data_IF_476776211431
#
_entry.id   IF_476776211431
#
_cell.length_a   1.000
_cell.length_b   1.000
_cell.length_c   1.000
_cell.angle_alpha   90.00
_cell.angle_beta   90.00
_cell.angle_gamma   90.00
#
_symmetry.space_group_name_H-M   'P 1'
#
loop_
_entity.id
_entity.type
_entity.pdbx_description
1 polymer ?
#
# COMPACT_ATOMS: atom_id res chain seq x y z
N UNK A 1 -7.67 55.53 -10.92
CA UNK A 1 -8.80 54.40 -11.01
C UNK A 1 -8.05 52.96 -11.28
N UNK A 2 -8.45 52.11 -9.93
CA UNK A 2 -8.56 50.64 -10.33
C UNK A 2 -7.06 50.14 -10.78
N UNK A 3 -6.42 49.16 -9.90
CA UNK A 3 -6.73 47.94 -8.61
C UNK A 3 -5.72 47.96 -8.21
N UNK A 4 -5.54 47.61 -6.77
CA UNK A 4 -4.62 47.14 -6.20
C UNK A 4 -5.42 45.32 -5.81
N UNK A 5 -5.05 44.29 -6.43
CA UNK A 5 -5.47 42.73 -6.01
C UNK A 5 -4.13 41.52 -6.10
N UNK A 6 -4.28 41.12 -5.12
CA UNK A 6 -3.50 39.89 -4.74
C UNK A 6 -1.89 39.69 -4.93
N UNK A 7 -1.50 39.90 -3.86
CA UNK A 7 -0.93 39.17 -3.05
C UNK A 7 -1.95 38.15 -2.21
N UNK A 8 -1.80 36.62 -2.82
CA UNK A 8 -2.39 35.64 -1.73
C UNK A 8 -1.41 34.58 -2.13
N UNK A 9 -0.62 34.00 -1.24
CA UNK A 9 0.15 32.97 -0.47
C UNK A 9 -0.28 31.77 -1.50
N UNK A 10 0.87 30.61 -2.63
CA UNK A 10 0.65 29.95 -2.06
C UNK A 10 1.71 29.54 -1.13
N UNK A 11 1.25 29.32 -0.10
CA UNK A 11 2.04 28.35 1.26
C UNK A 11 2.22 26.94 0.85
N UNK A 12 3.24 26.41 0.62
CA UNK A 12 3.37 25.11 0.34
C UNK A 12 3.56 24.23 1.80
N UNK A 13 3.26 24.22 2.80
CA UNK A 13 3.03 23.62 3.74
C UNK A 13 3.81 22.22 3.70
N UNK A 14 5.50 22.49 3.64
CA UNK A 14 6.02 21.30 3.74
C UNK A 14 6.33 21.18 5.26
N UNK A 15 5.27 20.11 5.82
CA UNK A 15 5.19 20.15 7.32
C UNK A 15 6.78 18.71 7.47
N UNK A 16 7.61 19.10 7.82
CA UNK A 16 8.46 18.50 8.54
C UNK A 16 8.16 17.15 8.50
N UNK A 17 7.68 15.97 8.22
CA UNK A 17 6.91 15.00 8.68
C UNK A 17 8.00 13.98 9.87
N UNK A 18 7.59 14.08 10.98
CA UNK A 18 8.57 13.27 11.94
C UNK A 18 9.20 12.13 11.57
N UNK A 19 10.15 11.17 11.49
CA UNK A 19 10.51 9.92 11.17
C UNK A 19 10.09 8.83 11.92
N UNK A 20 9.47 7.89 12.21
CA UNK A 20 9.09 7.26 13.40
C UNK A 20 10.31 6.03 13.34
N UNK A 21 10.62 5.44 14.51
CA UNK A 21 11.45 4.57 14.59
C UNK A 21 10.60 3.12 14.95
N UNK A 22 10.83 1.97 14.04
CA UNK A 22 10.19 0.64 13.71
C UNK A 22 11.32 -0.25 14.02
N UNK A 23 10.81 -1.33 14.42
CA UNK A 23 11.58 -2.47 14.98
C UNK A 23 11.00 -3.99 14.06
N UNK A 24 11.88 -4.51 13.19
CA UNK A 24 11.77 -5.82 12.91
C UNK A 24 12.34 -6.96 13.47
N UNK A 25 11.20 -7.53 14.30
CA UNK A 25 11.36 -8.75 14.65
C UNK A 25 10.10 -10.15 14.07
N UNK A 26 11.16 -11.34 14.09
CA UNK A 26 10.59 -12.16 13.60
C UNK A 26 8.95 -12.30 12.39
N UNK A 27 9.48 -11.92 11.38
CA UNK A 27 8.41 -11.09 10.37
C UNK A 27 7.40 -10.19 10.26
N UNK A 28 7.67 -9.43 11.76
CA UNK A 28 7.00 -7.96 11.66
C UNK A 28 7.51 -6.60 11.86
N UNK A 29 6.99 -5.65 11.41
CA UNK A 29 7.72 -4.20 12.15
C UNK A 29 6.27 -3.70 12.90
N UNK A 30 7.02 -3.89 13.78
CA UNK A 30 6.30 -2.78 14.95
C UNK A 30 6.88 -1.11 14.87
N UNK A 31 6.19 -0.64 15.00
CA UNK A 31 6.49 1.00 15.34
C UNK A 31 6.44 1.52 16.79
N UNK A 32 7.22 1.88 17.03
CA UNK A 32 7.18 2.94 18.48
C UNK A 32 6.13 3.64 18.69
N UNK A 33 5.53 3.54 19.69
CA UNK A 33 4.44 4.56 20.41
C UNK A 33 4.86 5.85 20.40
N UNK A 34 4.63 6.33 19.58
CA UNK A 34 4.64 8.21 19.33
C UNK A 34 3.43 8.84 18.93
N UNK A 35 3.02 10.12 18.95
CA UNK A 35 2.31 11.04 18.05
C UNK A 35 2.20 10.90 16.90
N UNK A 36 3.29 10.77 15.85
CA UNK A 36 3.36 10.54 14.43
C UNK A 36 3.18 9.19 14.13
N UNK A 37 3.69 8.11 14.94
CA UNK A 37 2.65 7.06 14.29
C UNK A 37 1.10 7.06 14.41
N UNK A 38 0.70 7.65 15.37
CA UNK A 38 -0.95 7.73 15.65
C UNK A 38 -1.29 8.74 14.63
N UNK A 39 -0.72 9.43 14.10
CA UNK A 39 -0.80 10.31 13.08
C UNK A 39 -1.25 9.92 11.70
N UNK A 40 0.16 9.30 11.21
CA UNK A 40 0.40 8.12 10.37
C UNK A 40 -1.07 7.19 10.13
N UNK A 41 -1.29 6.49 11.21
CA UNK A 41 -2.73 5.70 11.14
C UNK A 41 -3.59 6.29 10.38
N UNK A 42 -4.37 7.72 11.62
CA UNK A 42 -5.44 8.47 11.32
C UNK A 42 -5.10 8.78 9.85
N UNK A 43 -4.17 9.62 9.32
CA UNK A 43 -4.22 9.93 7.90
C UNK A 43 -4.15 9.15 6.47
N UNK A 44 -3.03 7.80 7.10
CA UNK A 44 -3.13 7.02 5.77
C UNK A 44 -3.31 5.77 6.12
N UNK A 45 -3.74 5.21 7.13
CA UNK A 45 -4.50 4.12 7.83
C UNK A 45 -3.33 2.74 7.22
N UNK A 46 -1.84 3.20 7.35
CA UNK A 46 -0.61 2.26 7.58
C UNK A 46 -0.82 1.69 8.85
N UNK A 47 -0.51 0.38 8.35
CA UNK A 47 -0.34 -0.22 9.36
C UNK A 47 -1.93 -1.19 10.42
N UNK A 48 -1.95 -1.66 11.31
CA UNK A 48 -2.83 -2.31 12.25
C UNK A 48 -2.19 -2.22 13.49
N UNK A 49 -3.29 -1.68 14.24
CA UNK A 49 -3.14 -0.59 15.83
C UNK A 49 -3.58 -2.19 16.40
N UNK A 50 -2.33 -2.75 17.28
CA UNK A 50 -2.20 -3.60 18.54
C UNK A 50 -2.56 -2.98 19.69
N UNK A 51 -3.63 -4.15 20.62
CA UNK A 51 -4.07 -4.35 21.87
C UNK A 51 -3.24 -3.56 22.42
N UNK A 52 -2.08 -2.98 22.48
CA UNK A 52 -0.82 -2.72 23.53
C UNK A 52 -0.98 -1.10 22.61
N UNK A 53 -1.45 -0.37 22.00
CA UNK A 53 -1.16 1.06 21.00
C UNK A 53 0.11 1.24 20.49
N UNK A 54 0.61 -0.20 19.86
CA UNK A 54 1.92 -0.29 19.07
C UNK A 54 1.02 -0.03 17.51
N UNK A 55 1.92 0.17 16.56
CA UNK A 55 1.24 0.14 15.25
C UNK A 55 2.39 -0.80 14.45
N UNK A 56 1.51 -2.28 13.87
CA UNK A 56 2.18 -3.10 13.26
C UNK A 56 1.96 -2.75 11.95
N UNK A 57 2.98 -2.97 11.21
CA UNK A 57 3.33 -2.43 9.50
C UNK A 57 3.13 -4.12 9.26
N UNK A 58 2.75 -4.10 7.91
CA UNK A 58 3.13 -5.30 7.10
C UNK A 58 4.12 -5.53 6.07
N UNK A 59 5.14 -5.97 4.91
CA UNK A 59 6.42 -6.23 4.85
C UNK A 59 6.18 -5.12 3.51
N UNK A 60 5.69 -4.51 3.16
CA UNK A 60 5.06 -3.98 2.04
C UNK A 60 4.79 -2.45 2.19
N UNK A 61 4.33 -2.52 3.66
CA UNK A 61 4.30 -1.13 3.97
C UNK A 61 5.17 -0.38 4.56
N UNK A 62 5.64 -1.62 5.36
CA UNK A 62 7.28 -1.25 6.25
C UNK A 62 8.10 -0.98 4.66
N UNK A 63 8.29 -1.53 4.17
CA UNK A 63 9.04 -1.41 2.59
C UNK A 63 8.73 0.44 1.85
N UNK A 64 7.54 0.19 1.55
CA UNK A 64 7.24 1.72 1.33
C UNK A 64 7.50 2.42 2.71
N UNK A 65 6.91 2.88 3.10
CA UNK A 65 7.64 4.01 4.65
C UNK A 65 8.99 3.81 4.43
N UNK A 66 9.57 3.06 4.32
CA UNK A 66 11.43 2.99 4.53
C UNK A 66 11.74 3.80 3.38
N UNK A 67 11.48 3.39 1.86
CA UNK A 67 11.61 4.04 0.76
C UNK A 67 11.26 5.11 0.49
N UNK A 68 10.02 5.93 1.20
CA UNK A 68 9.70 7.39 1.50
C UNK A 68 10.05 8.27 2.76
N UNK A 69 11.38 7.53 3.04
CA UNK A 69 12.09 7.95 4.36
C UNK A 69 11.10 8.71 5.71
N UNK A 70 9.94 7.72 5.72
CA UNK A 70 9.22 8.11 6.66
C UNK A 70 9.06 7.07 8.29
N UNK A 71 10.17 5.97 8.14
CA UNK A 71 10.37 5.13 9.04
C UNK A 71 11.57 5.00 8.67
N UNK A 72 12.35 5.03 10.04
CA UNK A 72 13.57 3.78 10.26
C UNK A 72 13.55 2.80 10.77
N UNK A 73 13.87 1.86 10.40
CA UNK A 73 13.88 0.78 10.48
C UNK A 73 15.02 0.10 11.06
N UNK A 74 14.88 -0.75 12.70
CA UNK A 74 16.45 -1.73 13.04
C UNK A 74 15.45 -3.07 13.16
N UNK A 75 16.92 -3.68 13.18
CA UNK A 75 16.77 -5.89 13.49
C UNK A 75 17.84 -5.55 14.81
N UNK A 76 17.45 -5.62 16.03
CA UNK A 76 18.11 -5.40 17.08
C UNK A 76 18.92 -3.83 17.69
N UNK A 77 19.97 -4.04 17.15
CA UNK A 77 21.14 -2.77 17.40
C UNK A 77 21.39 -2.13 16.30
N UNK A 78 21.29 -3.15 14.58
CA UNK A 78 21.49 -2.58 13.83
C UNK A 78 20.85 -2.16 12.70
N UNK A 79 20.89 -0.49 11.86
CA UNK A 79 19.98 -0.20 10.76
C UNK A 79 20.11 -1.03 9.70
N UNK A 80 18.44 -1.12 9.49
CA UNK A 80 18.37 -1.77 8.13
C UNK A 80 18.35 -0.46 6.62
N UNK A 81 18.69 -0.98 5.92
CA UNK A 81 18.41 -0.10 4.44
C UNK A 81 17.29 -0.70 3.83
N UNK A 82 16.90 0.08 3.07
CA UNK A 82 15.83 -0.06 2.12
C UNK A 82 16.11 -1.88 1.26
N UNK A 83 17.58 -1.80 0.77
CA UNK A 83 17.95 -3.19 -0.35
C UNK A 83 18.08 -4.13 0.89
N UNK A 84 18.46 -3.68 2.22
CA UNK A 84 18.48 -5.11 3.25
C UNK A 84 17.45 -5.59 3.37
N UNK A 85 16.19 -4.55 3.81
CA UNK A 85 14.89 -5.40 4.54
C UNK A 85 14.61 -5.81 2.66
N UNK A 86 14.48 -5.15 1.89
CA UNK A 86 14.00 -5.81 0.26
C UNK A 86 14.57 -7.07 0.22
N UNK A 87 15.94 -7.39 0.20
CA UNK A 87 16.26 -8.94 -0.09
C UNK A 87 15.60 -10.24 1.21
N UNK A 88 15.33 -9.45 2.85
CA UNK A 88 14.90 -10.34 3.78
C UNK A 88 13.58 -10.53 3.11
N UNK A 89 12.89 -9.17 3.04
CA UNK A 89 11.17 -9.72 2.69
C UNK A 89 11.47 -10.26 1.19
N UNK A 90 11.73 -10.67 0.37
CA UNK A 90 11.39 -10.87 -0.69
C UNK A 90 11.92 -12.64 -0.94
N UNK A 91 13.22 -13.26 0.70
CA UNK A 91 13.07 -14.11 1.38
C UNK A 91 12.15 -15.10 2.20
N UNK A 92 11.37 -13.76 2.62
CA UNK A 92 9.74 -14.20 3.49
C UNK A 92 8.52 -14.73 2.57
N UNK A 93 8.64 -14.30 1.60
CA UNK A 93 7.62 -13.80 0.96
C UNK A 93 7.45 -13.76 -0.91
N UNK A 94 7.17 -14.59 -1.45
CA UNK A 94 7.47 -15.11 -3.19
C UNK A 94 7.11 -13.51 -3.73
N UNK A 95 6.83 -13.16 -5.13
CA UNK A 95 6.11 -12.44 -5.54
C UNK A 95 6.50 -10.99 -4.50
N UNK A 96 6.65 -10.38 -3.60
CA UNK A 96 6.78 -9.66 -2.80
C UNK A 96 6.87 -8.42 -3.73
N UNK A 97 8.00 -8.15 -4.86
CA UNK A 97 8.79 -7.13 -5.79
C UNK A 97 7.46 -6.97 -6.62
N UNK A 98 6.49 -7.48 -7.14
CA UNK A 98 5.16 -7.13 -7.53
C UNK A 98 4.69 -6.79 -7.27
N UNK A 99 4.29 -7.06 -5.98
CA UNK A 99 3.24 -6.25 -4.73
C UNK A 99 3.42 -5.24 -4.93
N UNK A 100 4.74 -5.10 -4.40
CA UNK A 100 5.15 -3.77 -4.02
C UNK A 100 5.40 -2.80 -4.88
N UNK A 101 5.41 -3.01 -6.22
CA UNK A 101 5.48 -2.30 -7.27
C UNK A 101 4.06 -2.03 -7.92
N UNK A 102 3.02 -2.51 -7.13
CA UNK A 102 1.91 -1.94 -7.57
C UNK A 102 0.95 -1.35 -6.44
N UNK A 103 1.77 -1.35 -5.08
CA UNK A 103 1.11 -1.25 -4.09
C UNK A 103 1.87 0.28 -4.12
N UNK A 104 3.17 0.64 -4.24
CA UNK A 104 3.81 2.23 -4.49
C UNK A 104 3.21 2.87 -5.28
N UNK A 105 2.85 2.27 -6.66
CA UNK A 105 2.25 3.07 -7.83
C UNK A 105 0.84 3.36 -7.25
N UNK A 106 0.22 2.42 -6.71
CA UNK A 106 -1.71 3.02 -5.98
C UNK A 106 -1.24 4.18 -5.18
N UNK A 107 -0.60 3.93 -4.07
CA UNK A 107 -0.13 5.05 -2.72
C UNK A 107 0.11 6.17 -3.62
N UNK A 108 1.27 6.31 -4.19
CA UNK A 108 1.56 7.55 -4.81
C UNK A 108 0.18 8.23 -5.46
N UNK A 109 -0.86 7.26 -6.39
CA UNK A 109 -1.81 8.09 -6.74
C UNK A 109 -2.91 8.24 -5.71
N UNK A 110 -2.45 8.34 -4.48
CA UNK A 110 -3.52 8.59 -3.44
C UNK A 110 -4.29 7.84 -3.10
N UNK A 111 -4.13 6.72 -3.64
CA UNK A 111 -5.69 5.15 -2.86
C UNK A 111 -5.28 5.20 -1.77
N UNK A 112 -6.04 4.59 -1.18
CA UNK A 112 -6.10 3.76 0.27
C UNK A 112 -6.00 2.38 0.18
N UNK A 113 -4.78 1.82 0.55
CA UNK A 113 -4.69 -0.07 0.54
C UNK A 113 -4.83 -0.89 1.68
N UNK A 114 -5.62 -1.91 1.51
CA UNK A 114 -5.38 -2.82 2.70
C UNK A 114 -5.11 -4.22 2.25
N UNK A 115 -4.31 -4.74 2.74
CA UNK A 115 -4.17 -6.50 2.47
C UNK A 115 -5.83 -7.08 2.09
N UNK A 116 -5.67 -7.72 1.05
CA UNK A 116 -7.37 -8.55 1.22
C UNK A 116 -6.68 -10.62 0.50
N UNK A 117 -5.51 -10.26 1.68
CA UNK A 117 -5.51 -11.66 2.08
C UNK A 117 -6.78 -13.07 2.44
N UNK A 118 -7.70 -12.11 3.13
CA UNK A 118 -8.61 -12.44 3.78
C UNK A 118 -9.67 -13.78 2.33
N UNK A 119 -9.29 -12.56 1.16
CA UNK A 119 -10.37 -12.71 0.23
C UNK A 119 -9.46 -13.69 -0.90
N UNK A 120 -7.92 -14.13 -0.43
CA UNK A 120 -7.82 -14.32 -1.48
C UNK A 120 -7.00 -13.76 -2.77
N UNK A 121 -6.80 -12.61 -2.34
CA UNK A 121 -5.76 -11.61 -3.62
C UNK A 121 -5.23 -10.94 -2.64
N UNK A 122 -4.29 -9.56 -3.32
CA UNK A 122 -2.88 -9.30 -2.56
C UNK A 122 -4.05 -7.88 -2.02
N UNK A 123 -4.80 -7.27 -2.52
CA UNK A 123 -4.91 -5.68 -2.15
C UNK A 123 -6.80 -5.57 -2.24
N UNK A 124 -6.92 -4.65 -1.15
CA UNK A 124 -8.46 -4.08 -1.44
C UNK A 124 -8.19 -2.54 -1.08
N UNK A 125 -8.50 -1.92 -2.60
CA UNK A 125 -8.30 -0.91 -2.69
C UNK A 125 -9.54 0.54 -2.69
N UNK A 126 -9.54 1.42 -1.89
CA UNK A 126 -10.44 2.22 -1.69
C UNK A 126 -10.08 3.59 -2.44
N UNK A 127 -11.21 4.43 -2.74
CA UNK A 127 -11.34 5.54 -3.73
C UNK A 127 -10.56 6.65 -2.60
N UNK A 128 -9.92 7.37 -3.42
CA UNK A 128 -9.24 8.41 -3.20
C UNK A 128 -10.06 9.66 -2.08
N UNK A 129 -9.85 9.71 -0.70
CA UNK A 129 -10.24 10.25 0.37
C UNK A 129 -11.30 9.25 1.00
N UNK A 130 -11.31 8.21 0.60
CA UNK A 130 -12.41 6.97 1.35
C UNK A 130 -11.42 6.38 2.41
N UNK A 131 -11.71 6.51 3.51
CA UNK A 131 -10.85 5.73 4.34
C UNK A 131 -11.74 4.32 4.53
N UNK A 132 -11.15 3.05 5.22
CA UNK A 132 -11.53 2.08 5.39
C UNK A 132 -12.45 1.94 6.57
N UNK A 133 -13.37 1.74 6.54
CA UNK A 133 -14.81 2.00 7.64
C UNK A 133 -15.60 3.11 7.31
N UNK A 134 -15.82 4.12 6.28
CA UNK A 134 -16.19 4.73 5.93
C UNK A 134 -17.41 4.61 4.72
N UNK A 135 -16.68 3.36 4.03
CA UNK A 135 -17.37 2.77 2.39
C UNK A 135 -16.48 1.96 2.13
N UNK A 136 -16.96 1.18 1.32
CA UNK A 136 -16.26 -0.27 0.90
C UNK A 136 -15.07 0.09 0.17
N UNK A 137 -14.55 -1.14 -0.23
CA UNK A 137 -13.42 -1.00 -0.82
C UNK A 137 -14.26 -0.97 -2.68
N UNK A 138 -13.45 -0.45 -3.68
CA UNK A 138 -13.60 -0.62 -4.78
C UNK A 138 -13.26 -1.70 -5.53
N UNK A 139 -11.46 -1.57 -5.74
CA UNK A 139 -11.25 -2.66 -6.12
C UNK A 139 -10.68 -3.86 -5.09
N UNK A 140 -10.59 -5.04 -5.93
CA UNK A 140 -10.04 -6.12 -5.41
C UNK A 140 -8.76 -6.55 -6.29
N UNK A 141 -7.50 -6.40 -5.87
CA UNK A 141 -6.41 -6.23 -6.89
C UNK A 141 -5.62 -7.45 -6.73
N UNK A 142 -5.13 -7.87 -8.14
CA UNK A 142 -4.21 -9.22 -8.04
C UNK A 142 -3.36 -8.36 -9.26
N UNK A 143 -1.84 -8.82 -8.62
CA UNK A 143 -0.85 -8.21 -8.74
C UNK A 143 -0.27 -9.24 -9.65
N UNK A 144 0.16 -9.10 -11.19
CA UNK A 144 0.66 -10.24 -11.97
C UNK A 144 2.26 -9.90 -12.39
N UNK A 145 3.52 -9.84 -12.55
CA UNK A 145 4.49 -9.67 -13.43
C UNK A 145 3.81 -10.06 -15.03
N UNK A 146 4.38 -9.65 -16.03
CA UNK A 146 4.15 -9.33 -17.31
C UNK A 146 4.86 -10.75 -17.66
N UNK A 147 5.78 -11.65 -17.30
CA UNK A 147 6.53 -12.91 -17.21
C UNK A 147 5.48 -13.93 -17.32
N UNK A 148 4.41 -14.28 -16.35
CA UNK A 148 3.74 -15.05 -15.76
C UNK A 148 2.42 -15.04 -17.00
N UNK A 149 2.65 -16.04 -17.37
CA UNK A 149 0.91 -16.72 -17.60
C UNK A 149 -0.55 -16.63 -17.33
N UNK A 150 -1.34 -16.34 -16.97
CA UNK A 150 -2.08 -16.39 -16.49
C UNK A 150 -3.19 -17.24 -17.37
N UNK A 151 -3.68 -18.47 -16.95
CA UNK A 151 -5.19 -19.58 -17.51
C UNK A 151 -6.31 -18.95 -17.52
N UNK A 152 -7.45 -19.24 -18.50
CA UNK A 152 -8.80 -18.62 -18.54
C UNK A 152 -9.47 -19.21 -17.10
N UNK A 153 -8.77 -20.34 -16.60
CA UNK A 153 -9.10 -20.62 -14.92
C UNK A 153 -8.87 -19.82 -14.03
N UNK A 154 -7.45 -19.22 -13.87
CA UNK A 154 -7.17 -18.39 -12.61
C UNK A 154 -7.71 -16.91 -12.94
N UNK A 155 -8.13 -16.57 -14.10
CA UNK A 155 -8.92 -15.35 -14.13
C UNK A 155 -10.25 -15.17 -14.04
N UNK A 156 -11.08 -16.53 -14.56
CA UNK A 156 -12.18 -16.83 -13.80
C UNK A 156 -12.94 -17.09 -12.37
N UNK A 157 -11.00 -17.84 -11.49
CA UNK A 157 -11.10 -17.79 -10.01
C UNK A 157 -11.00 -16.53 -9.29
N UNK A 158 -10.45 -15.55 -10.43
CA UNK A 158 -9.81 -14.07 -9.24
C UNK A 158 -11.08 -13.67 -9.57
N UNK A 159 -12.01 -13.63 -10.70
CA UNK A 159 -12.96 -13.09 -11.19
C UNK A 159 -14.43 -12.94 -10.29
N UNK A 160 -14.09 -14.54 -9.66
CA UNK A 160 -15.14 -14.61 -8.92
C UNK A 160 -15.26 -14.56 -7.53
N UNK A 161 -14.06 -14.09 -7.29
CA UNK A 161 -13.58 -13.51 -5.70
C UNK A 161 -13.73 -11.96 -5.74
N UNK A 162 -13.53 -11.59 -6.57
CA UNK A 162 -13.98 -10.19 -6.72
C UNK A 162 -15.27 -9.87 -6.71
N UNK A 163 -16.17 -10.57 -7.59
CA UNK A 163 -17.39 -10.78 -7.96
C UNK A 163 -18.22 -11.07 -6.48
N UNK A 164 -17.89 -12.03 -6.14
CA UNK A 164 -18.43 -12.92 -4.85
C UNK A 164 -18.58 -11.21 -3.32
N UNK A 165 -17.07 -10.98 -3.23
CA UNK A 165 -16.99 -9.67 -2.43
C UNK A 165 -17.39 -8.49 -2.49
N UNK A 166 -18.45 -8.28 -3.96
CA UNK A 166 -19.12 -6.99 -4.17
C UNK A 166 -18.43 -6.08 -4.63
N UNK A 167 -17.03 -6.29 -5.55
CA UNK A 167 -15.48 -5.52 -6.08
C UNK A 167 -15.56 -5.68 -7.46
N UNK A 168 -14.77 -4.33 -7.93
CA UNK A 168 -14.39 -4.81 -9.84
C UNK A 168 -13.22 -5.77 -9.44
N UNK A 169 -13.10 -6.60 -9.90
CA UNK A 169 -11.22 -7.32 -10.22
C UNK A 169 -11.00 -5.77 -10.92
N UNK A 170 -9.88 -5.95 -10.42
CA UNK A 170 -8.63 -4.97 -10.51
C UNK A 170 -7.29 -6.08 -11.01
N UNK A 171 -6.61 -6.19 -12.27
CA UNK A 171 -5.56 -7.12 -12.52
C UNK A 171 -4.48 -5.55 -13.20
N UNK A 172 -3.18 -5.91 -11.86
CA UNK A 172 -2.19 -5.07 -12.03
C UNK A 172 -1.31 -5.63 -12.38
N UNK A 173 -0.66 -5.64 -13.61
CA UNK A 173 -0.07 -6.08 -14.56
C UNK A 173 1.49 -5.20 -14.58
N UNK A 174 2.66 -5.77 -14.04
CA UNK A 174 4.49 -5.12 -13.31
C UNK A 174 4.96 -5.97 -14.92
N UNK A 175 5.36 -5.43 -15.59
CA UNK A 175 6.42 -5.19 -16.74
C UNK A 175 7.94 -5.23 -16.14
N UNK A 176 9.13 -5.68 -16.54
CA UNK A 176 10.25 -5.87 -16.53
C UNK A 176 11.05 -4.37 -15.91
N UNK A 177 10.41 -2.96 -16.11
CA UNK A 177 10.68 -1.96 -15.96
C UNK A 177 10.34 -1.50 -14.75
N UNK A 178 9.26 -2.10 -14.43
CA UNK A 178 8.48 -1.95 -12.98
C UNK A 178 7.23 -1.00 -12.80
N UNK A 179 6.94 -1.01 -14.36
CA UNK A 179 5.93 -0.18 -14.63
C UNK A 179 4.79 -1.04 -14.58
N UNK A 180 3.56 -0.42 -13.47
CA UNK A 180 2.18 -0.82 -13.78
C UNK A 180 1.09 -0.68 -14.88
N UNK A 181 0.51 -1.56 -15.20
CA UNK A 181 -0.37 -1.20 -16.18
C UNK A 181 -2.12 -2.41 -15.82
N UNK A 182 -2.57 -1.32 -15.61
CA UNK A 182 -4.15 -1.84 -15.10
C UNK A 182 -5.30 -1.94 -15.51
N UNK A 183 -5.66 -3.05 -15.65
CA UNK A 183 -6.83 -3.68 -16.57
C UNK A 183 -8.33 -4.07 -15.73
N UNK A 184 -9.38 -3.33 -15.40
CA UNK A 184 -10.34 -3.70 -15.02
C UNK A 184 -11.32 -4.40 -15.57
N UNK A 185 -12.40 -5.70 -14.65
CA UNK A 185 -12.64 -6.17 -15.24
C UNK A 185 -14.48 -5.59 -14.94
N UNK A 186 -15.45 -5.76 -15.48
CA UNK A 186 -16.32 -5.60 -15.61
C UNK A 186 -17.95 -6.99 -16.28
N UNK A 187 -18.55 -7.04 -15.69
CA UNK A 187 -19.31 -7.82 -15.98
C UNK A 187 -20.27 -7.66 -16.34
N UNK A 188 -20.72 -7.79 -17.86
CA UNK A 188 -21.38 -7.32 -18.65
C UNK A 188 -22.62 -8.37 -18.64
N UNK A 189 -24.11 -7.71 -18.64
CA UNK A 189 -25.38 -8.87 -18.43
C UNK A 189 -25.18 -8.07 -20.29
N UNK A 190 -25.11 -9.05 -21.95
CA UNK A 190 -25.80 -8.56 -22.72
C UNK A 190 -27.19 -8.49 -23.15
#
# INVERSE_FOLDING_TARGET
>A
MAKKTDKTEKKKSSTKRKIIKAIFVKDRVIAEKSDASRDLYNQSRFGTLLGTGELQFNTIEALYLLEKGRIELKEGRKKLTFDKFLHIAEELEPQLWTRFCVFKDLRNRGYMIQTALKFGADFRVYDRGVKPGEDHAKWLVFSVPESQGLTWYDFSAKNRVATSTKKRLLIAIVDQENDVTYYEIRWIRP
#
